data_IF_015931511968
#
_entry.id   IF_015931511968
#
_cell.length_a   1.000
_cell.length_b   1.000
_cell.length_c   1.000
_cell.angle_alpha   90.00
_cell.angle_beta   90.00
_cell.angle_gamma   90.00
#
_symmetry.space_group_name_H-M   'P 1'
#
loop_
_entity.id
_entity.type
_entity.pdbx_description
1 polymer ?
#
# COMPACT_ATOMS: atom_id res chain seq x y z
N UNK A 1 -20.87 -29.09 -8.51
CA UNK A 1 -19.80 -29.26 -8.46
C UNK A 1 -19.60 -27.73 -8.79
N UNK A 2 -18.79 -26.80 -7.60
CA UNK A 2 -18.69 -25.45 -7.91
C UNK A 2 -17.30 -25.59 -9.42
N UNK A 3 -18.03 -24.32 -10.22
CA UNK A 3 -16.59 -24.28 -10.79
C UNK A 3 -15.50 -23.22 -10.15
N UNK A 4 -14.05 -24.19 -10.34
CA UNK A 4 -13.27 -23.48 -10.55
C UNK A 4 -12.36 -22.34 -10.88
N UNK A 5 -12.76 -21.18 -10.24
CA UNK A 5 -13.06 -19.55 -10.74
C UNK A 5 -11.47 -19.45 -10.58
N UNK A 6 -10.86 -19.08 -11.94
CA UNK A 6 -9.50 -18.59 -11.65
C UNK A 6 -9.98 -17.53 -11.15
N UNK A 7 -9.01 -17.44 -9.66
CA UNK A 7 -9.21 -16.14 -9.21
C UNK A 7 -7.73 -15.26 -9.80
N UNK A 8 -8.03 -14.76 -10.94
CA UNK A 8 -7.34 -13.49 -11.41
C UNK A 8 -6.41 -12.92 -10.25
N UNK A 9 -5.78 -13.01 -9.61
CA UNK A 9 -5.12 -12.06 -8.52
C UNK A 9 -5.30 -10.64 -9.00
N UNK A 10 -6.12 -9.73 -8.28
CA UNK A 10 -6.79 -8.97 -8.26
C UNK A 10 -5.49 -8.17 -7.83
N UNK A 11 -4.68 -7.23 -8.65
CA UNK A 11 -3.51 -6.22 -8.21
C UNK A 11 -4.21 -5.58 -7.09
N UNK A 12 -3.72 -5.23 -5.83
CA UNK A 12 -4.71 -3.89 -5.38
C UNK A 12 -3.36 -3.25 -5.10
N UNK A 13 -3.39 -2.16 -5.10
CA UNK A 13 -3.00 -0.79 -5.45
C UNK A 13 -2.85 0.12 -4.85
N UNK A 14 -2.24 1.03 -4.13
CA UNK A 14 -2.71 2.33 -3.42
C UNK A 14 -2.58 3.64 -4.92
N UNK A 15 -3.73 4.05 -4.51
CA UNK A 15 -4.32 5.00 -5.76
C UNK A 15 -3.90 6.48 -5.00
N UNK A 16 -4.02 6.77 -3.47
CA UNK A 16 -3.57 7.91 -2.93
C UNK A 16 -3.51 7.64 -1.65
N UNK A 17 -2.28 8.74 -1.02
CA UNK A 17 -1.68 8.42 0.51
C UNK A 17 -2.49 9.59 1.01
N UNK A 18 -3.74 9.43 1.94
CA UNK A 18 -4.32 9.69 3.03
C UNK A 18 -3.26 10.66 4.60
N UNK A 19 -3.74 11.21 5.22
CA UNK A 19 -3.57 11.61 6.55
C UNK A 19 -3.14 10.26 7.07
N UNK A 20 -1.64 10.52 7.78
CA UNK A 20 -0.98 9.09 8.59
C UNK A 20 -0.67 7.85 7.76
N UNK A 21 -1.18 7.04 8.38
CA UNK A 21 -0.73 5.45 7.54
C UNK A 21 -1.63 4.98 7.04
N UNK A 22 -2.27 6.03 6.70
CA UNK A 22 -4.04 5.34 5.20
C UNK A 22 -3.83 5.74 4.06
N UNK A 23 -4.74 5.14 3.05
CA UNK A 23 -4.55 5.28 1.85
C UNK A 23 -5.89 4.76 1.45
N UNK A 24 -6.05 5.25 0.18
CA UNK A 24 -6.98 4.76 -1.06
C UNK A 24 -6.96 3.52 -1.85
N UNK A 25 -7.19 2.26 -1.42
CA UNK A 25 -7.07 1.29 -2.50
C UNK A 25 -7.50 1.05 -3.45
N UNK A 26 -7.07 0.59 -4.85
CA UNK A 26 -7.75 0.15 -5.69
C UNK A 26 -7.60 -1.14 -5.73
N UNK A 27 -8.57 -2.28 -5.77
CA UNK A 27 -8.77 -3.79 -5.74
C UNK A 27 -8.98 -4.49 -7.15
N UNK A 28 -9.31 -3.17 -8.01
CA UNK A 28 -9.46 -4.42 -9.32
C UNK A 28 -10.86 -3.92 -9.90
N UNK A 29 -11.93 -3.20 -8.52
CA UNK A 29 -13.24 -2.82 -8.92
C UNK A 29 -13.86 -1.72 -8.12
N UNK A 30 -13.33 -1.58 -7.10
CA UNK A 30 -13.84 -0.03 -6.29
C UNK A 30 -12.54 0.24 -5.49
N UNK A 31 -12.54 1.51 -5.07
CA UNK A 31 -11.77 2.17 -3.70
C UNK A 31 -12.22 2.17 -2.50
N UNK A 32 -11.16 1.38 -2.11
CA UNK A 32 -11.24 1.29 -0.05
C UNK A 32 -10.88 2.16 0.51
N UNK A 33 -10.80 2.90 1.12
CA UNK A 33 -10.42 2.99 2.69
C UNK A 33 -9.22 2.36 3.50
N UNK A 34 -8.48 2.43 3.46
CA UNK A 34 -7.68 1.20 4.19
C UNK A 34 -6.38 1.96 4.82
N UNK A 35 -6.52 1.28 6.17
CA UNK A 35 -5.04 1.67 7.05
C UNK A 35 -3.93 0.56 7.26
N UNK A 36 -2.95 1.02 7.38
CA UNK A 36 -1.63 0.40 7.94
C UNK A 36 -1.62 -0.44 9.12
N UNK A 37 -1.50 -1.71 8.69
CA UNK A 37 -1.79 -2.62 10.18
C UNK A 37 -0.76 -2.36 10.87
N UNK A 38 -0.93 -1.98 12.20
CA UNK A 38 0.07 -1.43 13.71
C UNK A 38 1.20 -2.05 13.44
N UNK A 39 1.79 -3.71 13.10
CA UNK A 39 2.60 -4.50 13.01
C UNK A 39 3.73 -3.99 11.90
N UNK A 40 2.91 -3.70 10.53
CA UNK A 40 4.33 -3.26 9.08
C UNK A 40 4.31 -1.89 10.08
N UNK A 41 3.68 -1.17 10.79
CA UNK A 41 4.08 0.54 10.88
C UNK A 41 5.55 0.11 12.22
N UNK A 42 5.69 -0.57 12.47
CA UNK A 42 6.67 -1.52 13.58
C UNK A 42 7.92 -1.54 12.97
N UNK A 43 8.14 -2.01 11.87
CA UNK A 43 8.97 -2.32 10.60
C UNK A 43 9.62 -1.63 9.91
N UNK A 44 8.46 -0.85 9.80
CA UNK A 44 9.24 0.66 9.36
C UNK A 44 9.51 1.82 9.88
N UNK A 45 11.14 2.14 10.06
CA UNK A 45 11.52 2.41 11.18
C UNK A 45 11.03 3.84 11.05
N UNK A 46 10.95 4.52 12.27
CA UNK A 46 10.39 6.66 12.51
C UNK A 46 10.97 7.38 11.36
N UNK A 47 9.61 7.41 10.27
CA UNK A 47 10.10 8.47 9.90
C UNK A 47 10.00 8.04 7.93
N UNK A 48 9.95 6.74 7.77
CA UNK A 48 10.25 5.63 6.59
C UNK A 48 8.54 6.41 6.23
N UNK A 49 8.37 6.69 4.72
CA UNK A 49 7.06 6.57 4.31
C UNK A 49 6.70 5.37 3.52
N UNK A 50 5.99 4.23 4.50
CA UNK A 50 6.12 2.87 4.25
C UNK A 50 4.82 2.78 3.09
N UNK A 51 4.25 3.41 2.96
CA UNK A 51 3.06 3.60 1.98
C UNK A 51 3.46 4.83 0.49
N UNK A 52 3.58 4.39 -0.59
CA UNK A 52 3.51 5.19 -1.11
C UNK A 52 2.59 4.97 -2.56
N UNK A 53 2.13 6.17 -3.54
CA UNK A 53 1.08 5.59 -4.64
C UNK A 53 1.83 4.78 -5.55
N UNK A 54 0.94 3.62 -5.96
CA UNK A 54 1.73 2.84 -6.75
C UNK A 54 2.13 2.20 -6.24
N UNK A 55 2.31 1.84 -4.74
CA UNK A 55 2.72 0.21 -3.81
C UNK A 55 1.35 -0.71 -4.56
N UNK A 56 2.06 -2.15 -4.73
CA UNK A 56 1.06 -2.77 -4.69
C UNK A 56 1.18 -4.04 -3.19
N UNK A 57 -0.13 -4.04 -2.68
CA UNK A 57 -0.85 -4.29 -1.51
C UNK A 57 -1.55 -5.73 -1.32
N UNK A 58 -1.45 -6.06 -0.29
CA UNK A 58 -2.58 -6.99 0.35
C UNK A 58 -3.09 -6.04 1.44
N UNK A 59 -4.27 -6.76 1.23
CA UNK A 59 -5.39 -6.01 2.21
C UNK A 59 -6.44 -7.25 3.14
N UNK A 60 -7.00 -7.09 4.17
CA UNK A 60 -7.82 -7.54 5.08
C UNK A 60 -9.11 -6.17 5.47
N UNK A 61 -9.99 -7.47 5.17
CA UNK A 61 -11.31 -6.82 5.40
C UNK A 61 -11.60 -7.48 7.08
N UNK A 62 -11.98 -6.65 7.48
CA UNK A 62 -11.66 -6.70 9.22
C UNK A 62 -13.08 -7.00 9.56
N UNK A 63 -13.55 -7.49 10.83
CA UNK A 63 -14.80 -8.14 11.26
C UNK A 63 -16.00 -6.70 11.51
N UNK A 64 -15.36 -5.33 11.51
CA UNK A 64 -15.97 -4.21 12.07
C UNK A 64 -16.03 -3.22 10.97
N UNK A 65 -16.27 -4.54 9.27
CA UNK A 65 -15.90 -3.44 8.18
C UNK A 65 -15.08 -2.46 7.89
N UNK A 66 -14.09 -2.50 9.05
CA UNK A 66 -12.85 -1.86 7.99
C UNK A 66 -11.94 -2.67 7.49
N UNK A 67 -10.70 -1.23 6.60
CA UNK A 67 -10.19 -2.29 5.70
C UNK A 67 -8.51 -2.18 6.48
N UNK A 68 -7.38 -3.25 6.23
CA UNK A 68 -6.15 -2.85 6.96
C UNK A 68 -5.28 -3.44 5.49
N UNK A 69 -4.44 -2.63 5.36
CA UNK A 69 -2.92 -3.09 4.76
C UNK A 69 -2.29 -3.75 5.56
N UNK A 70 -2.18 -5.05 4.98
CA UNK A 70 -1.38 -6.21 5.57
C UNK A 70 -0.02 -6.55 5.16
N UNK A 71 0.39 -6.32 3.69
CA UNK A 71 1.37 -6.76 3.12
C UNK A 71 1.88 -5.34 2.20
N UNK A 72 3.17 -5.00 2.23
CA UNK A 72 3.18 -4.01 0.58
C UNK A 72 4.45 -4.67 0.17
N UNK A 73 4.13 -5.46 -1.09
CA UNK A 73 5.04 -6.26 -1.94
C UNK A 73 6.23 -4.95 -2.19
N UNK A 74 7.28 -5.67 -2.78
CA UNK A 74 8.62 -5.22 -3.29
C UNK A 74 8.21 -4.45 -4.58
N UNK A 75 9.18 -3.45 -4.44
CA UNK A 75 9.10 -1.81 -4.89
C UNK A 75 10.06 -2.41 -6.33
N UNK A 76 9.34 -2.31 -7.55
CA UNK A 76 10.45 -2.69 -8.85
C UNK A 76 11.07 -1.13 -9.41
N UNK A 77 10.02 -0.58 -8.98
CA UNK A 77 10.77 1.43 -9.33
C UNK A 77 10.29 2.47 -8.19
N UNK A 78 10.84 2.90 -8.04
CA UNK A 78 10.76 4.17 -6.82
C UNK A 78 10.79 5.88 -7.53
N UNK A 79 9.72 7.02 -6.88
CA UNK A 79 10.05 8.14 -7.05
C UNK A 79 10.20 8.44 -5.82
N UNK A 80 11.85 9.53 -5.38
CA UNK A 80 11.53 9.83 -3.50
C UNK A 80 11.93 11.51 -3.90
N UNK A 81 11.56 11.90 -2.56
CA UNK A 81 11.87 12.97 -2.13
C UNK A 81 12.50 13.08 -1.24
N UNK A 82 13.74 14.17 -1.34
CA UNK A 82 14.72 14.38 -0.39
C UNK A 82 14.24 14.92 0.90
N UNK A 83 14.89 14.09 2.27
CA UNK A 83 14.01 14.99 3.57
C UNK A 83 14.77 15.31 4.83
N UNK A 84 16.06 16.40 3.73
CA UNK A 84 16.72 16.98 4.50
C UNK A 84 18.17 16.48 4.76
N UNK A 85 19.16 16.71 5.59
CA UNK A 85 20.12 16.14 5.74
C UNK A 85 20.31 15.16 6.70
N UNK A 86 20.87 13.97 6.06
CA UNK A 86 21.00 12.41 6.98
C UNK A 86 19.25 11.44 7.21
N UNK A 87 17.68 12.20 6.58
CA UNK A 87 17.30 11.45 6.56
C UNK A 87 17.06 10.45 4.99
N UNK A 88 16.40 9.43 5.56
CA UNK A 88 15.86 8.56 3.91
C UNK A 88 15.11 9.08 3.18
N UNK A 89 15.56 9.19 1.80
CA UNK A 89 14.27 9.46 1.20
C UNK A 89 12.66 9.51 1.69
N UNK A 90 11.97 10.31 1.27
CA UNK A 90 10.14 9.81 1.35
C UNK A 90 10.08 8.60 0.01
N UNK A 91 9.69 7.80 -0.44
CA UNK A 91 9.23 7.49 -1.23
C UNK A 91 7.74 8.04 -1.37
N UNK A 92 7.57 8.74 -2.68
CA UNK A 92 5.93 9.34 -3.09
C UNK A 92 5.68 8.78 -4.19
N UNK A 93 5.98 7.99 -5.08
CA UNK A 93 5.39 6.74 -5.84
C UNK A 93 6.22 5.65 -6.43
N UNK A 94 5.62 4.58 -6.24
CA UNK A 94 6.21 3.66 -6.87
C UNK A 94 5.81 2.78 -8.31
N UNK A 95 6.18 2.03 -8.61
CA UNK A 95 6.17 1.09 -9.53
C UNK A 95 5.46 1.54 -11.13
N UNK A 96 5.72 2.98 -11.06
CA UNK A 96 5.77 3.92 -12.62
C UNK A 96 6.87 2.92 -13.24
N UNK A 97 6.15 3.09 -14.50
CA UNK A 97 6.91 3.01 -15.71
C UNK A 97 7.14 3.83 -16.87
N UNK A 98 7.87 4.01 -17.87
CA UNK A 98 8.68 4.83 -18.54
C UNK A 98 7.91 4.84 -20.26
#
# INVERSE_FOLDING_TARGET
MPLAGRSGKHSQMILAQMFGPSALVWDGASLLPASLDPKLKKEAGRGASVLAVGDEVEVAKNGDGTVSIVAVAPRRTRLGRSTGENREPQVIAANAER
#
